data_IF_945209240171
#
_entry.id   IF_945209240171
#
_cell.length_a   1.000
_cell.length_b   1.000
_cell.length_c   1.000
_cell.angle_alpha   90.00
_cell.angle_beta   90.00
_cell.angle_gamma   90.00
#
_symmetry.space_group_name_H-M   'P 1'
#
loop_
_entity.id
_entity.type
_entity.pdbx_description
1 polymer ?
#
# COMPACT_ATOMS: atom_id res chain seq x y z
N UNK A 1 -15.09 -12.15 -9.05
CA UNK A 1 -14.40 -11.40 -8.21
C UNK A 1 -12.91 -11.77 -7.94
N UNK A 2 -12.33 -11.47 -8.41
CA UNK A 2 -10.45 -12.27 -8.60
C UNK A 2 -10.06 -10.94 -7.90
N UNK A 3 -10.21 -9.77 -7.47
CA UNK A 3 -9.54 -9.17 -6.69
C UNK A 3 -9.55 -8.62 -4.86
N UNK A 4 -10.07 -10.40 -4.37
CA UNK A 4 -10.07 -9.99 -3.08
C UNK A 4 -8.68 -10.03 -2.55
N UNK A 5 -8.87 -9.12 -1.16
CA UNK A 5 -7.38 -9.06 -0.30
C UNK A 5 -8.62 -8.66 1.07
N UNK A 6 -7.17 -8.56 2.05
CA UNK A 6 -7.76 -8.29 3.17
C UNK A 6 -7.44 -7.04 3.78
N UNK A 7 -7.10 -6.28 2.85
CA UNK A 7 -7.12 -4.81 2.93
C UNK A 7 -8.57 -4.38 3.59
N UNK A 8 -9.21 -3.15 3.94
CA UNK A 8 -10.20 -2.81 3.32
C UNK A 8 -9.94 -1.76 2.21
N UNK A 9 -11.05 -2.08 0.78
CA UNK A 9 -11.42 -0.98 -0.05
C UNK A 9 -11.59 0.10 0.38
N UNK A 10 -10.89 1.42 0.05
CA UNK A 10 -11.30 2.42 -0.02
C UNK A 10 -12.58 3.45 -1.33
N UNK A 11 -13.40 3.76 -1.10
CA UNK A 11 -14.11 4.31 -2.48
C UNK A 11 -14.04 5.43 -2.71
N UNK A 12 -13.47 6.43 -3.50
CA UNK A 12 -13.18 7.82 -3.77
C UNK A 12 -13.42 8.23 -5.50
N UNK A 13 -13.67 8.93 -5.46
CA UNK A 13 -14.39 9.63 -6.76
C UNK A 13 -15.15 8.85 -7.67
N UNK A 14 -15.76 8.04 -7.63
CA UNK A 14 -16.28 7.04 -8.62
C UNK A 14 -15.16 5.67 -8.72
N UNK A 15 -14.49 5.29 -7.81
CA UNK A 15 -13.01 4.52 -8.05
C UNK A 15 -13.02 3.50 -6.82
N UNK A 16 -13.07 2.41 -6.96
CA UNK A 16 -12.35 1.96 -5.60
C UNK A 16 -10.97 1.42 -5.80
N UNK A 17 -10.60 1.92 -4.64
CA UNK A 17 -9.13 1.05 -4.18
C UNK A 17 -8.58 0.02 -3.76
N UNK A 18 -8.13 -0.85 -3.76
CA UNK A 18 -7.33 -2.16 -3.15
C UNK A 18 -6.15 -2.17 -3.37
N UNK A 19 -5.37 -3.16 -2.32
CA UNK A 19 -3.64 -2.95 -2.18
C UNK A 19 -4.65 -4.51 -1.74
N UNK A 20 -3.60 -5.87 -2.64
CA UNK A 20 -3.68 -7.01 -2.44
C UNK A 20 -2.67 -7.79 -3.08
N UNK A 21 -2.39 -9.06 -2.69
CA UNK A 21 -1.64 -9.96 -3.72
C UNK A 21 -1.40 -10.16 -4.98
N UNK A 22 -0.40 -10.40 -5.51
CA UNK A 22 -0.77 -10.88 -7.52
C UNK A 22 0.59 -11.71 -7.45
N UNK A 23 0.03 -12.84 -8.63
CA UNK A 23 1.46 -13.91 -8.80
C UNK A 23 0.80 -15.20 -7.42
N UNK A 24 1.96 -15.95 -7.56
CA UNK A 24 1.87 -17.01 -6.18
C UNK A 24 3.67 -17.33 -6.33
N UNK A 25 3.94 -17.94 -5.31
CA UNK A 25 5.45 -18.51 -5.55
C UNK A 25 6.08 -17.38 -5.28
N UNK A 26 7.10 -17.84 -6.33
CA UNK A 26 8.47 -17.03 -7.10
C UNK A 26 7.99 -15.50 -7.62
N UNK A 27 7.00 -15.43 -8.37
CA UNK A 27 5.85 -14.39 -8.86
C UNK A 27 4.88 -13.35 -7.80
N UNK A 28 5.49 -13.73 -6.49
CA UNK A 28 4.43 -13.52 -5.95
C UNK A 28 4.65 -11.87 -5.50
N UNK A 29 3.55 -10.82 -5.89
CA UNK A 29 3.69 -9.45 -5.71
C UNK A 29 2.75 -8.98 -4.75
N UNK A 30 2.71 -7.54 -3.90
CA UNK A 30 1.85 -6.83 -3.84
C UNK A 30 1.31 -5.82 -4.94
N UNK A 31 -0.01 -5.21 -4.98
CA UNK A 31 -0.42 -4.89 -5.88
C UNK A 31 -1.49 -3.57 -5.82
N UNK A 32 -1.52 -2.48 -6.16
CA UNK A 32 -2.89 -1.45 -5.99
C UNK A 32 -3.10 -2.01 -7.09
N UNK A 33 -5.19 -1.62 -7.04
CA UNK A 33 -5.63 -1.79 -8.09
C UNK A 33 -6.75 -0.64 -7.44
N UNK A 34 -7.14 -0.04 -8.92
CA UNK A 34 -8.17 1.05 -9.11
C UNK A 34 -9.23 -0.17 -10.23
N UNK A 35 -10.43 -0.18 -9.32
CA UNK A 35 -11.68 -0.42 -10.37
C UNK A 35 -12.68 0.94 -10.47
N UNK A 36 -13.35 0.98 -11.67
CA UNK A 36 -14.44 1.65 -11.80
C UNK A 36 -15.62 1.10 -10.75
N UNK A 37 -16.13 1.96 -9.81
CA UNK A 37 -16.60 1.70 -8.88
C UNK A 37 -18.73 1.52 -9.13
N UNK A 38 -19.17 1.64 -9.89
CA UNK A 38 -20.21 1.29 -10.74
C UNK A 38 -20.53 0.14 -11.69
N UNK A 39 -18.93 -0.27 -12.10
CA UNK A 39 -19.21 -1.39 -13.10
C UNK A 39 -17.86 -2.72 -12.44
N UNK A 40 -16.80 -2.28 -11.40
CA UNK A 40 -16.36 -2.98 -11.23
C UNK A 40 -14.69 -3.55 -12.30
N UNK A 41 -15.25 -2.64 -13.37
CA UNK A 41 -14.42 -2.94 -14.30
C UNK A 41 -12.80 -2.13 -13.80
N UNK A 42 -11.62 -2.90 -14.08
CA UNK A 42 -10.11 -2.54 -13.79
C UNK A 42 -9.78 -0.96 -14.59
N UNK A 43 -9.43 -0.30 -13.86
CA UNK A 43 -9.35 1.03 -14.26
C UNK A 43 -7.63 0.91 -14.55
N UNK A 44 -7.01 0.89 -13.65
CA UNK A 44 -5.19 0.52 -13.72
C UNK A 44 -5.19 -0.32 -12.38
N UNK A 45 -3.94 -1.34 -12.68
CA UNK A 45 -3.03 -1.96 -11.60
C UNK A 45 -1.74 -1.35 -11.61
N UNK A 46 -1.23 -1.52 -10.27
CA UNK A 46 0.29 -1.19 -9.67
C UNK A 46 0.68 -2.94 -9.37
N UNK A 47 1.56 -3.47 -10.12
CA UNK A 47 2.11 -4.42 -9.27
C UNK A 47 3.79 -4.29 -8.79
N UNK A 48 4.13 -4.48 -7.94
CA UNK A 48 5.59 -4.92 -6.93
C UNK A 48 6.08 -5.85 -6.25
N UNK A 49 7.28 -5.66 -6.21
CA UNK A 49 8.04 -7.22 -5.55
C UNK A 49 8.12 -6.75 -4.31
N UNK A 50 7.76 -7.90 -3.29
CA UNK A 50 8.15 -7.58 -1.72
C UNK A 50 9.45 -7.94 -1.80
N UNK A 51 10.16 -7.39 -1.02
CA UNK A 51 11.63 -7.23 -0.93
C UNK A 51 11.98 -7.41 0.35
N UNK A 52 12.86 -8.25 1.01
CA UNK A 52 13.35 -8.11 2.57
C UNK A 52 12.57 -8.20 3.64
N UNK A 53 11.42 -8.89 3.58
CA UNK A 53 10.24 -9.12 4.43
C UNK A 53 10.44 -11.23 4.19
N UNK A 54 10.13 -10.92 6.17
CA UNK A 54 9.78 -12.97 6.17
C UNK A 54 8.67 -13.10 6.44
N UNK A 55 7.62 -12.29 6.07
CA UNK A 55 5.70 -12.17 5.82
C UNK A 55 5.52 -13.30 4.96
N UNK A 56 5.10 -14.50 5.17
CA UNK A 56 4.71 -15.50 5.02
C UNK A 56 3.62 -14.76 3.53
N UNK A 57 3.79 -16.03 2.27
CA UNK A 57 3.01 -15.20 0.90
C UNK A 57 1.37 -14.88 1.59
N UNK A 58 0.85 -15.85 2.00
CA UNK A 58 -0.46 -15.45 2.63
C UNK A 58 -0.83 -14.55 3.73
N UNK A 59 0.60 -13.57 4.07
CA UNK A 59 -0.19 -12.51 4.90
C UNK A 59 -0.02 -11.41 4.15
N UNK A 60 0.76 -11.25 3.14
CA UNK A 60 0.53 -9.76 2.67
C UNK A 60 -0.62 -8.86 2.03
N UNK A 61 -0.31 -7.46 2.13
CA UNK A 61 -0.98 -6.68 1.83
C UNK A 61 -2.48 -6.36 2.36
N UNK A 62 -1.80 -6.02 3.95
CA UNK A 62 -2.76 -6.42 5.01
C UNK A 62 -3.18 -4.36 5.19
N UNK A 63 -2.76 -3.70 5.24
CA UNK A 63 -2.81 -2.08 4.87
C UNK A 63 -4.21 -1.90 4.06
N UNK A 64 -4.78 -0.63 4.48
CA UNK A 64 -5.94 -0.64 3.63
C UNK A 64 -5.31 1.06 2.80
N UNK A 65 -5.51 1.46 1.67
CA UNK A 65 -5.53 2.36 1.42
C UNK A 65 -6.19 3.80 2.06
N UNK A 66 -5.39 4.60 2.21
CA UNK A 66 -6.43 6.12 1.87
C UNK A 66 -6.07 7.15 0.86
N UNK A 67 -7.08 7.84 1.00
CA UNK A 67 -7.46 8.69 -0.32
C UNK A 67 -7.77 10.02 0.15
N UNK A 68 -6.92 10.88 -0.79
CA UNK A 68 -7.07 12.40 0.05
C UNK A 68 -8.30 13.24 -1.16
N UNK A 69 -8.75 13.74 -0.54
CA UNK A 69 -10.33 14.06 -1.08
C UNK A 69 -10.00 15.13 -1.93
N UNK A 70 -8.76 16.15 -1.31
CA UNK A 70 -8.87 17.24 -2.22
C UNK A 70 -7.97 17.06 -3.27
N UNK A 71 -6.62 15.88 -3.35
CA UNK A 71 -6.14 16.49 -4.30
C UNK A 71 -6.32 14.82 -5.30
N UNK A 72 -7.35 14.07 -4.72
CA UNK A 72 -7.71 12.53 -5.39
C UNK A 72 -6.89 11.73 -5.51
N UNK A 73 -5.38 11.85 -4.32
CA UNK A 73 -4.00 10.88 -4.56
C UNK A 73 -4.56 9.72 -3.69
N UNK A 74 -3.82 8.73 -4.07
CA UNK A 74 -4.06 7.54 -2.93
C UNK A 74 -2.67 7.00 -2.55
N UNK A 75 -2.39 6.73 -1.13
CA UNK A 75 -1.61 6.07 -0.13
C UNK A 75 -1.87 4.61 -0.23
N UNK A 76 -0.72 3.58 -0.02
CA UNK A 76 -0.76 2.36 0.29
C UNK A 76 1.07 2.30 0.82
N UNK A 77 0.63 1.64 1.97
CA UNK A 77 1.95 0.89 2.71
C UNK A 77 1.61 -0.54 2.30
N UNK A 78 2.77 -1.36 1.67
CA UNK A 78 3.09 -2.28 1.31
C UNK A 78 3.72 -3.69 2.82
N UNK A 79 3.67 -4.72 2.68
CA UNK A 79 4.48 -5.58 3.63
C UNK A 79 6.10 -5.32 3.94
N UNK A 80 6.29 -5.27 3.15
CA UNK A 80 8.07 -4.45 2.78
C UNK A 80 8.49 -2.78 3.12
N UNK A 81 7.52 -2.54 3.64
CA UNK A 81 7.46 -1.03 4.29
C UNK A 81 7.65 0.07 3.35
N UNK A 82 7.08 -0.71 1.54
CA UNK A 82 6.99 0.49 1.35
C UNK A 82 6.14 1.29 0.45
N UNK A 83 6.00 2.36 1.07
CA UNK A 83 5.44 3.57 1.08
C UNK A 83 4.99 4.25 -0.38
N UNK A 84 3.39 4.61 -0.84
CA UNK A 84 3.60 5.11 -1.69
C UNK A 84 2.44 6.01 -2.38
N UNK A 85 2.63 6.83 -3.28
CA UNK A 85 1.36 7.58 -3.67
C UNK A 85 1.39 7.22 -5.38
N UNK A 86 -0.15 7.62 -5.26
CA UNK A 86 -0.53 7.42 -7.25
C UNK A 86 -1.42 8.31 -7.13
N UNK A 87 -1.51 9.42 -8.32
CA UNK A 87 -2.36 9.84 -9.14
C UNK A 87 -3.71 9.01 -9.48
N UNK A 88 -4.75 9.68 -9.63
CA UNK A 88 -5.80 9.03 -9.59
C UNK A 88 -6.18 8.14 -10.69
N UNK A 89 -5.12 8.51 -11.67
CA UNK A 89 -4.65 7.68 -12.96
C UNK A 89 -3.87 6.63 -13.18
N UNK A 90 -3.38 5.92 -11.87
CA UNK A 90 -2.55 5.45 -11.68
C UNK A 90 -1.28 5.69 -11.51
N UNK A 91 -0.82 6.65 -11.53
CA UNK A 91 0.63 7.24 -12.03
C UNK A 91 1.01 7.18 -10.55
N UNK A 92 2.45 6.60 -10.51
CA UNK A 92 3.23 6.59 -9.08
C UNK A 92 3.97 8.07 -9.32
N UNK A 93 3.14 8.51 -8.11
CA UNK A 93 4.00 10.48 -7.80
C UNK A 93 5.32 10.60 -6.81
N UNK A 94 5.40 9.36 -6.06
CA UNK A 94 6.25 8.96 -5.42
C UNK A 94 5.96 7.72 -4.76
N UNK A 95 7.70 6.83 -4.56
CA UNK A 95 7.75 5.88 -3.93
C UNK A 95 9.43 6.28 -2.74
N UNK A 96 8.40 5.43 -1.42
CA UNK A 96 9.61 5.62 -0.26
C UNK A 96 9.93 3.77 0.31
N UNK A 97 11.38 3.75 0.71
CA UNK A 97 11.40 2.57 1.04
C UNK A 97 11.68 2.53 2.91
N UNK A 98 10.78 2.39 3.64
CA UNK A 98 10.95 3.26 5.11
C UNK A 98 11.77 2.15 5.71
N UNK A 99 12.00 0.91 5.52
CA UNK A 99 12.92 -0.16 5.89
C UNK A 99 14.21 0.45 5.42
N UNK A 100 14.40 0.80 4.49
CA UNK A 100 15.82 1.38 4.09
C UNK A 100 15.67 3.03 4.84
N UNK A 101 14.97 3.69 4.57
CA UNK A 101 15.28 5.47 5.17
C UNK A 101 15.09 5.25 6.68
N UNK A 102 14.48 4.40 7.50
CA UNK A 102 13.67 4.51 8.70
C UNK A 102 14.15 3.79 9.57
N UNK A 103 14.65 2.06 8.98
CA UNK A 103 14.32 1.22 9.80
C UNK A 103 13.46 0.18 10.29
N UNK A 104 12.22 0.61 9.41
CA UNK A 104 10.82 0.40 9.74
C UNK A 104 11.12 -1.49 10.12
N UNK A 105 10.54 -2.03 11.27
CA UNK A 105 10.46 -3.61 10.83
C UNK A 105 9.49 -4.39 10.80
N UNK A 106 9.43 -5.11 9.63
CA UNK A 106 8.35 -5.92 9.30
C UNK A 106 8.81 -7.07 10.68
N UNK A 107 7.45 -7.66 10.76
CA UNK A 107 7.05 -8.85 11.47
C UNK A 107 6.53 -10.19 10.59
N UNK A 108 7.18 -11.32 10.63
CA UNK A 108 6.02 -12.49 10.54
C UNK A 108 4.14 -12.54 10.74
N UNK A 109 3.86 -11.68 11.21
CA UNK A 109 2.91 -11.41 11.43
C UNK A 109 2.18 -10.85 10.04
N UNK A 110 2.99 -9.80 9.45
CA UNK A 110 2.59 -9.43 8.13
C UNK A 110 1.49 -7.67 8.39
N UNK A 111 1.07 -7.93 9.59
CA UNK A 111 -0.44 -6.50 9.87
C UNK A 111 1.09 -5.20 9.54
N UNK A 112 0.88 -4.44 8.71
CA UNK A 112 1.17 -3.25 8.35
C UNK A 112 0.07 -2.28 8.88
N UNK A 113 0.48 -0.71 9.21
CA UNK A 113 -0.76 -0.25 9.66
C UNK A 113 -1.51 0.45 8.58
N UNK A 114 -2.43 1.08 8.54
CA UNK A 114 -3.14 1.74 7.47
C UNK A 114 -2.61 3.48 7.52
N UNK A 115 -2.13 4.13 6.35
CA UNK A 115 -1.85 5.26 6.13
C UNK A 115 -3.22 6.09 6.52
N UNK A 116 -2.94 7.64 6.96
CA UNK A 116 -3.90 8.70 7.43
C UNK A 116 -3.74 9.91 6.84
N UNK A 117 -4.02 10.67 6.32
CA UNK A 117 -4.00 11.57 5.55
C UNK A 117 -4.43 12.86 6.40
N UNK A 118 -3.73 13.94 6.60
CA UNK A 118 -4.13 15.34 7.49
C UNK A 118 -3.44 16.39 6.81
N UNK A 119 -4.11 17.34 6.21
CA UNK A 119 -3.86 18.39 5.10
C UNK A 119 -2.82 18.07 4.20
N UNK A 120 -1.40 18.50 4.21
CA UNK A 120 -0.45 17.67 2.81
C UNK A 120 0.64 16.41 3.96
N UNK A 121 -0.25 16.14 4.97
CA UNK A 121 0.76 15.15 5.21
C UNK A 121 -0.04 13.57 5.22
N UNK A 122 0.77 12.23 4.87
CA UNK A 122 0.83 11.13 5.14
C UNK A 122 1.36 10.47 6.14
N UNK A 123 0.80 10.50 6.89
CA UNK A 123 0.77 9.88 8.40
C UNK A 123 1.16 8.52 8.26
N UNK A 124 2.21 7.46 8.50
CA UNK A 124 2.36 6.11 8.71
C UNK A 124 2.90 5.84 10.48
N UNK A 125 2.22 4.73 11.26
CA UNK A 125 3.54 4.06 12.49
C UNK A 125 4.21 3.10 11.74
N UNK A 126 5.14 2.86 12.68
CA UNK A 126 5.50 1.47 12.88
C UNK A 126 6.63 1.33 13.97
N UNK A 127 6.93 0.23 14.36
CA UNK A 127 8.00 0.42 15.08
C UNK A 127 9.68 -0.09 14.58
N UNK A 128 10.68 0.71 14.81
CA UNK A 128 11.83 1.30 14.19
C UNK A 128 13.04 0.72 15.08
N UNK A 129 14.31 0.21 14.13
CA UNK A 129 15.25 0.12 14.71
C UNK A 129 16.91 0.63 15.49
N UNK A 130 15.95 1.97 14.81
CA UNK A 130 16.90 3.04 14.78
C UNK A 130 16.13 4.09 16.50
N UNK A 131 17.22 4.35 17.30
CA UNK A 131 16.39 5.58 18.34
C UNK A 131 17.76 6.76 17.88
N UNK A 132 16.92 8.11 17.37
CA UNK A 132 17.87 9.11 17.32
C UNK A 132 18.73 9.43 16.19
N UNK A 133 18.51 10.55 15.94
CA UNK A 133 18.96 11.74 14.88
C UNK A 133 18.79 11.09 13.14
N UNK A 134 17.12 11.54 13.13
CA UNK A 134 16.49 11.38 12.01
C UNK A 134 15.98 13.03 11.81
N UNK A 135 16.79 13.50 11.37
CA UNK A 135 16.35 15.08 11.79
C UNK A 135 16.98 15.66 10.10
#
# INVERSE_FOLDING_TARGET
MPYGGRSAPIVMNNRVYILNHAGANETLQERVVCLDADTGKLRWEHKYNVYLSDVPPHRIAWSSPAGDKETGNVYTLGVGGTLMAFSSEGKVLWERHLAEEFGIVTTHGGRTVSPVIEEAMVIVSGVTTGWGNQS
#
